data_IF_757781279771
#
_entry.id   IF_757781279771
#
_cell.length_a   1.000
_cell.length_b   1.000
_cell.length_c   1.000
_cell.angle_alpha   90.00
_cell.angle_beta   90.00
_cell.angle_gamma   90.00
#
_symmetry.space_group_name_H-M   'P 1'
#
loop_
_entity.id
_entity.type
_entity.pdbx_description
1 polymer ?
#
# COMPACT_ATOMS: atom_id res chain seq x y z
N UNK A 1 8.88 9.28 -5.74
CA UNK A 1 8.95 10.45 -5.39
C UNK A 1 9.10 10.95 -4.16
N UNK A 2 8.53 10.54 -3.27
CA UNK A 2 8.75 11.09 -1.78
C UNK A 2 9.66 10.94 -1.32
N UNK A 3 10.82 10.14 -1.37
CA UNK A 3 12.46 10.13 -0.91
C UNK A 3 13.37 11.31 -1.09
N UNK A 4 13.16 11.16 -2.82
CA UNK A 4 14.09 12.40 -3.17
C UNK A 4 13.63 13.97 -3.08
N UNK A 5 12.43 14.00 -2.92
CA UNK A 5 11.51 15.62 -2.33
C UNK A 5 12.18 15.20 -0.78
N UNK A 6 11.58 14.42 -0.09
CA UNK A 6 11.99 15.08 1.43
C UNK A 6 13.67 15.47 1.69
N UNK A 7 14.62 14.68 0.73
CA UNK A 7 15.80 15.61 1.34
C UNK A 7 16.13 16.39 1.17
N UNK A 8 15.28 17.42 0.69
CA UNK A 8 15.21 18.65 0.62
C UNK A 8 14.84 19.37 2.02
N UNK A 9 14.10 19.50 2.38
CA UNK A 9 13.44 19.73 3.76
C UNK A 9 14.01 18.72 4.88
N UNK A 10 14.07 17.65 5.12
CA UNK A 10 14.40 16.64 6.00
C UNK A 10 15.10 17.16 7.12
N UNK A 11 16.71 17.98 6.93
CA UNK A 11 17.72 18.30 7.76
C UNK A 11 18.09 17.02 8.85
N UNK A 12 17.92 17.52 10.73
CA UNK A 12 17.99 16.46 11.45
C UNK A 12 16.67 16.26 11.89
N UNK A 13 15.63 16.41 11.14
CA UNK A 13 14.41 15.71 11.57
C UNK A 13 14.39 14.57 12.24
N UNK A 14 13.79 13.90 13.18
CA UNK A 14 13.86 12.81 13.70
C UNK A 14 12.85 11.78 12.71
N UNK A 15 13.45 10.59 12.19
CA UNK A 15 12.32 9.68 11.26
C UNK A 15 10.85 9.72 11.50
N UNK A 16 10.32 9.36 13.18
CA UNK A 16 9.26 9.56 13.81
C UNK A 16 8.47 11.02 13.51
N UNK A 17 9.16 11.94 13.17
CA UNK A 17 8.31 13.25 13.31
C UNK A 17 8.18 13.35 11.55
N UNK A 18 9.39 12.88 11.24
CA UNK A 18 9.08 12.84 9.31
C UNK A 18 7.48 11.99 8.74
N UNK A 19 8.02 10.95 9.29
CA UNK A 19 6.70 10.10 9.10
C UNK A 19 5.16 10.41 9.51
N UNK A 20 5.19 11.16 10.67
CA UNK A 20 4.50 12.21 11.26
C UNK A 20 3.64 12.63 10.66
N UNK A 21 4.92 13.86 10.16
CA UNK A 21 4.10 15.18 9.33
C UNK A 21 3.67 14.81 7.63
N UNK A 22 4.17 13.48 7.15
CA UNK A 22 3.91 13.06 6.09
C UNK A 22 2.37 12.36 5.83
N UNK A 23 2.08 11.56 7.00
CA UNK A 23 0.99 11.33 7.23
C UNK A 23 0.29 12.33 7.89
N UNK A 24 0.46 13.46 8.47
CA UNK A 24 -0.55 14.24 8.77
C UNK A 24 -0.52 15.54 7.23
N UNK A 25 0.15 15.25 6.68
CA UNK A 25 0.21 16.01 4.94
C UNK A 25 -1.06 15.43 4.02
N UNK A 26 -1.05 13.99 4.25
CA UNK A 26 -1.96 13.09 3.58
C UNK A 26 -3.13 13.32 3.97
N UNK A 27 -3.27 13.81 5.05
CA UNK A 27 -4.58 13.20 6.27
C UNK A 27 -4.62 14.53 5.93
N UNK A 28 -4.46 15.84 5.76
CA UNK A 28 -4.82 17.09 5.60
C UNK A 28 -4.93 17.50 3.88
N UNK A 29 -4.68 16.93 3.39
CA UNK A 29 -4.63 17.10 1.70
C UNK A 29 -5.84 15.93 1.15
N UNK A 30 -5.99 15.15 1.97
CA UNK A 30 -7.43 14.31 1.61
C UNK A 30 -8.41 14.54 1.91
N UNK A 31 -8.50 14.80 3.55
CA UNK A 31 -9.43 15.86 3.88
C UNK A 31 -10.42 17.24 2.59
N UNK A 32 -9.25 17.69 2.35
CA UNK A 32 -9.61 18.24 1.10
C UNK A 32 -10.59 17.83 -0.23
N UNK A 33 -9.92 16.63 -0.08
CA UNK A 33 -10.41 16.00 -1.74
C UNK A 33 -11.88 15.14 -0.94
N UNK A 34 -12.09 14.99 0.17
CA UNK A 34 -13.71 13.95 1.03
C UNK A 34 -14.91 14.85 0.57
N UNK A 35 -14.30 16.44 1.28
CA UNK A 35 -15.14 17.48 1.59
C UNK A 35 -15.84 18.11 -0.19
N UNK A 36 -14.69 17.83 -1.47
CA UNK A 36 -15.17 18.35 -2.31
C UNK A 36 -15.76 17.08 -2.78
N UNK A 37 -15.79 15.82 -2.86
CA UNK A 37 -16.55 15.00 -3.35
C UNK A 37 -17.94 14.68 -2.75
N UNK A 38 -18.34 15.89 -1.34
CA UNK A 38 -19.06 16.07 -0.59
C UNK A 38 -19.25 14.62 0.02
N UNK A 39 -18.65 13.50 0.50
CA UNK A 39 -18.97 12.29 0.28
C UNK A 39 -19.99 12.53 1.84
N UNK A 40 -21.07 11.56 1.91
CA UNK A 40 -21.51 11.50 3.33
C UNK A 40 -20.72 10.63 4.63
N UNK A 41 -19.97 11.30 4.63
CA UNK A 41 -18.69 10.54 6.08
C UNK A 41 -19.61 9.54 7.06
N UNK A 42 -20.70 10.74 7.45
CA UNK A 42 -21.28 10.32 9.17
C UNK A 42 -22.32 8.70 8.22
N UNK A 43 -23.03 9.10 7.68
CA UNK A 43 -24.08 7.33 6.41
C UNK A 43 -22.63 6.55 6.35
N UNK A 44 -22.07 6.77 5.60
CA UNK A 44 -20.52 5.97 5.14
C UNK A 44 -20.43 5.41 6.65
N UNK A 45 -19.47 5.71 7.62
CA UNK A 45 -19.26 5.25 8.99
C UNK A 45 -20.19 4.95 9.83
N UNK A 46 -21.22 5.41 10.01
CA UNK A 46 -22.60 4.63 10.17
C UNK A 46 -22.71 3.07 9.74
N UNK A 47 -22.64 3.18 8.30
CA UNK A 47 -23.38 1.56 7.59
C UNK A 47 -21.95 0.81 8.04
N UNK A 48 -20.83 1.44 8.55
CA UNK A 48 -19.35 -0.26 9.08
C UNK A 48 -20.13 -1.17 9.61
N UNK A 49 -19.73 -2.57 9.02
CA UNK A 49 -19.56 -3.46 10.37
C UNK A 49 -19.12 -3.23 11.22
N UNK A 50 -18.76 -4.12 12.53
CA UNK A 50 -17.99 -4.03 13.42
C UNK A 50 -16.95 -5.01 13.40
N UNK A 51 -17.14 -5.95 12.21
CA UNK A 51 -16.16 -6.69 11.68
C UNK A 51 -15.28 -5.10 10.84
N UNK A 52 -15.44 -4.51 9.72
CA UNK A 52 -15.16 -3.68 9.10
C UNK A 52 -14.34 -2.53 9.55
N UNK A 53 -14.84 -2.15 11.02
CA UNK A 53 -14.62 -1.58 12.18
C UNK A 53 -12.91 -2.06 12.80
N UNK A 54 -13.13 -2.94 13.34
CA UNK A 54 -11.91 -3.93 13.61
C UNK A 54 -10.86 -4.29 12.63
N UNK A 55 -11.14 -4.27 11.49
CA UNK A 55 -10.19 -4.39 10.34
C UNK A 55 -9.56 -2.55 10.04
N UNK A 56 -10.35 -1.91 9.96
CA UNK A 56 -9.37 -0.56 10.04
C UNK A 56 -9.07 -0.32 11.34
N UNK A 57 -9.13 -0.35 12.53
CA UNK A 57 -8.60 -0.14 13.76
C UNK A 57 -7.47 -0.86 13.50
N UNK A 58 -7.44 -2.29 13.12
CA UNK A 58 -6.29 -3.11 12.80
C UNK A 58 -5.09 -2.52 11.98
N UNK A 59 -5.50 -2.40 10.69
CA UNK A 59 -4.87 -1.55 9.82
C UNK A 59 -4.15 -0.46 10.23
N UNK A 60 -4.80 0.70 11.05
CA UNK A 60 -3.74 1.99 11.73
C UNK A 60 -3.15 1.16 12.55
N UNK A 61 -3.36 0.48 13.54
CA UNK A 61 -2.78 -0.26 14.58
C UNK A 61 -1.42 -0.62 14.43
N UNK A 62 -1.63 -1.74 13.24
CA UNK A 62 -0.32 -2.35 12.77
C UNK A 62 0.05 -1.77 11.64
N UNK A 63 0.11 -1.11 11.14
CA UNK A 63 0.56 0.04 10.27
C UNK A 63 1.33 1.23 10.58
N UNK A 64 0.12 1.96 11.35
CA UNK A 64 0.69 3.43 11.66
C UNK A 64 1.10 3.47 12.37
N UNK A 65 0.97 2.55 13.33
CA UNK A 65 1.27 2.91 14.88
C UNK A 65 2.66 1.56 15.55
N UNK A 66 2.57 0.47 15.13
CA UNK A 66 3.27 -0.40 15.70
C UNK A 66 4.59 -0.87 14.91
N UNK A 67 4.11 -0.85 13.29
CA UNK A 67 5.23 -0.56 12.42
C UNK A 67 6.47 0.37 12.36
N UNK A 68 5.91 1.46 12.65
CA UNK A 68 6.67 2.55 12.69
C UNK A 68 7.57 2.53 13.64
N UNK A 69 7.15 2.13 15.08
CA UNK A 69 7.75 1.63 16.44
C UNK A 69 9.11 0.71 16.25
N UNK A 70 8.53 -0.57 15.59
CA UNK A 70 9.59 -1.59 15.03
C UNK A 70 11.07 -0.76 14.42
N UNK A 71 10.37 -0.47 13.28
CA UNK A 71 11.32 0.24 12.21
C UNK A 71 11.97 0.90 12.59
N UNK A 72 11.72 2.30 13.52
CA UNK A 72 12.53 3.30 14.36
C UNK A 72 13.81 2.85 15.06
N UNK A 73 13.16 1.41 16.22
CA UNK A 73 14.10 0.98 16.61
C UNK A 73 15.12 -0.11 15.70
N UNK A 74 14.81 -0.36 14.21
CA UNK A 74 15.67 -1.06 13.64
C UNK A 74 16.78 -0.23 13.13
N UNK A 75 16.52 0.70 12.48
CA UNK A 75 17.07 1.76 11.84
C UNK A 75 18.28 2.30 13.20
N UNK A 76 17.38 2.50 14.02
CA UNK A 76 18.76 3.16 15.23
C UNK A 76 19.36 2.34 15.61
N UNK A 77 19.43 1.03 16.03
CA UNK A 77 20.24 0.21 16.33
C UNK A 77 20.76 -1.10 15.23
N UNK A 78 20.92 -0.58 14.27
CA UNK A 78 21.21 -1.28 12.92
C UNK A 78 21.43 -0.91 11.79
N UNK A 79 22.30 -1.52 10.93
CA UNK A 79 22.92 -0.93 9.79
C UNK A 79 21.91 -0.70 8.93
N UNK A 80 22.09 0.80 7.88
CA UNK A 80 21.33 1.25 7.00
C UNK A 80 21.27 -0.31 5.98
N UNK A 81 22.36 -0.57 5.58
CA UNK A 81 22.27 -1.72 4.69
C UNK A 81 21.09 -3.09 4.66
N UNK A 82 21.48 -3.54 6.14
CA UNK A 82 20.37 -4.81 6.84
C UNK A 82 19.03 -4.58 6.63
N UNK A 83 18.89 -2.66 7.19
CA UNK A 83 17.23 -2.05 7.46
C UNK A 83 16.72 -2.32 6.13
N UNK A 84 17.47 -1.92 5.05
CA UNK A 84 17.37 -1.54 3.45
C UNK A 84 16.68 -2.89 2.94
N UNK A 85 17.62 -4.31 3.45
CA UNK A 85 17.53 -5.41 2.62
C UNK A 85 15.78 -6.48 3.48
N UNK A 86 15.79 -5.82 4.78
CA UNK A 86 15.15 -6.30 5.51
C UNK A 86 13.80 -5.73 4.68
N UNK A 87 13.67 -4.71 4.86
CA UNK A 87 12.37 -3.48 4.20
C UNK A 87 11.68 -4.89 3.22
N UNK A 88 12.67 -5.36 2.12
CA UNK A 88 11.94 -6.24 1.21
C UNK A 88 11.23 -7.19 1.75
N UNK A 89 11.27 -7.64 2.55
CA UNK A 89 10.56 -8.48 3.35
C UNK A 89 8.88 -8.37 3.87
N UNK A 90 8.62 -7.32 3.62
CA UNK A 90 7.07 -6.63 3.56
C UNK A 90 6.43 -7.25 1.91
N UNK A 91 7.02 -7.34 0.77
CA UNK A 91 6.18 -8.17 -0.03
C UNK A 91 5.85 -9.45 0.07
N UNK A 92 6.84 -10.22 1.33
CA UNK A 92 7.17 -11.90 1.54
C UNK A 92 5.99 -11.42 2.36
N UNK A 93 5.75 -10.97 3.26
CA UNK A 93 4.85 -11.29 4.70
C UNK A 93 3.16 -10.56 3.75
N UNK A 94 3.16 -9.56 3.04
CA UNK A 94 2.22 -9.12 2.37
C UNK A 94 1.66 -10.31 2.13
N UNK A 95 2.57 -11.15 1.38
CA UNK A 95 1.84 -12.33 0.22
C UNK A 95 1.75 -13.44 0.92
N UNK A 96 2.46 -13.87 1.98
CA UNK A 96 2.35 -14.84 2.75
C UNK A 96 0.81 -14.76 3.61
N UNK A 97 0.72 -13.97 4.05
CA UNK A 97 -0.47 -13.54 4.86
C UNK A 97 -1.79 -13.71 3.70
N UNK A 98 -1.69 -12.73 2.74
CA UNK A 98 -3.11 -13.07 1.67
C UNK A 98 -2.88 -14.15 1.61
N UNK A 99 -2.06 -15.06 1.16
CA UNK A 99 -2.38 -16.58 1.00
C UNK A 99 -3.00 -17.10 1.99
N UNK A 100 -2.71 -17.51 3.34
CA UNK A 100 -2.92 -18.31 3.94
C UNK A 100 -3.96 -17.90 4.70
N UNK A 101 -3.62 -16.93 5.21
CA UNK A 101 -5.30 -16.12 6.09
C UNK A 101 -6.78 -15.53 5.45
N UNK A 102 -6.22 -14.74 4.20
CA UNK A 102 -7.10 -13.96 3.16
C UNK A 102 -6.91 -14.84 2.15
N UNK A 103 -6.92 -16.25 2.01
CA UNK A 103 -6.96 -16.78 1.06
C UNK A 103 -7.07 -16.51 -0.44
N UNK A 104 -6.05 -15.25 -0.97
CA UNK A 104 -6.21 -15.22 -1.78
C UNK A 104 -5.47 -15.69 -2.97
N UNK A 105 -5.78 -16.20 -4.11
CA UNK A 105 -5.33 -16.81 -5.14
C UNK A 105 -3.83 -16.31 -5.59
N UNK A 106 -2.66 -17.28 -5.44
CA UNK A 106 -1.35 -16.57 -5.83
C UNK A 106 -0.81 -17.22 -6.90
N UNK A 107 -0.86 -17.18 -8.15
CA UNK A 107 0.04 -18.05 -9.19
C UNK A 107 1.36 -18.30 -8.84
N UNK A 108 2.56 -18.95 -9.61
CA UNK A 108 3.84 -19.02 -9.76
C UNK A 108 4.56 -18.22 -10.03
N UNK A 109 3.69 -17.24 -10.64
CA UNK A 109 4.35 -16.02 -11.32
C UNK A 109 4.58 -14.94 -10.79
N UNK A 110 3.85 -14.98 -9.78
CA UNK A 110 3.35 -13.81 -8.72
C UNK A 110 5.21 -14.08 -7.64
N UNK A 111 5.36 -15.88 -7.22
CA UNK A 111 6.26 -16.09 -6.39
C UNK A 111 7.79 -15.96 -7.28
N UNK A 112 7.72 -16.32 -8.56
CA UNK A 112 8.94 -16.16 -9.29
C UNK A 112 9.14 -14.51 -9.09
N UNK A 113 8.79 -13.29 -9.46
CA UNK A 113 8.46 -12.12 -9.45
C UNK A 113 8.81 -11.61 -7.76
N UNK A 114 8.33 -12.34 -6.82
CA UNK A 114 8.83 -11.73 -5.38
C UNK A 114 10.09 -12.48 -5.56
N UNK A 115 10.60 -13.40 -6.05
CA UNK A 115 11.81 -14.49 -5.57
C UNK A 115 13.12 -13.41 -6.75
N UNK A 116 12.54 -12.70 -7.57
CA UNK A 116 13.82 -12.06 -8.42
C UNK A 116 13.64 -10.73 -7.48
N UNK A 117 12.68 -9.90 -7.16
CA UNK A 117 12.95 -9.02 -6.32
C UNK A 117 13.73 -8.64 -4.76
N UNK A 118 13.52 -10.06 -4.15
CA UNK A 118 14.41 -10.56 -2.86
C UNK A 118 15.56 -10.67 -3.37
N UNK A 119 16.11 -11.40 -5.00
CA UNK A 119 17.29 -11.46 -5.00
C UNK A 119 17.88 -10.22 -5.55
N UNK A 120 17.46 -9.31 -6.16
CA UNK A 120 17.83 -8.10 -6.97
C UNK A 120 18.44 -7.34 -5.29
N UNK A 121 17.32 -7.63 -4.03
CA UNK A 121 17.28 -6.55 -3.07
C UNK A 121 18.89 -7.14 -1.66
N UNK A 122 19.35 -8.40 -2.43
CA UNK A 122 20.01 -9.77 -1.85
C UNK A 122 21.78 -9.01 -2.58
N UNK A 123 21.59 -9.08 -3.93
CA UNK A 123 22.50 -8.34 -4.64
C UNK A 123 23.19 -7.49 -4.17
N UNK A 124 22.39 -6.04 -4.51
CA UNK A 124 22.68 -4.77 -3.94
C UNK A 124 23.57 -5.05 -2.35
N UNK A 125 22.79 -5.67 -1.62
CA UNK A 125 23.29 -5.64 -0.57
C UNK A 125 24.58 -6.39 -0.19
N UNK A 126 25.16 -7.38 -0.71
CA UNK A 126 26.22 -8.10 -1.26
C UNK A 126 28.00 -7.02 -1.68
N UNK A 127 26.99 -6.30 -2.47
CA UNK A 127 27.76 -5.34 -3.18
C UNK A 127 28.87 -4.16 -2.20
N UNK A 128 27.54 -4.07 -0.76
CA UNK A 128 28.11 -3.34 0.32
C UNK A 128 28.87 -3.77 1.21
N UNK A 129 28.94 -5.00 1.52
CA UNK A 129 30.01 -5.46 1.90
C UNK A 129 29.79 -5.62 3.27
N UNK A 130 28.35 -5.95 3.58
CA UNK A 130 27.94 -6.49 4.98
C UNK A 130 28.13 -7.73 5.01
N UNK A 131 28.33 -8.62 6.67
CA UNK A 131 27.83 -9.57 6.70
C UNK A 131 26.40 -9.74 7.23
N UNK A 132 25.72 -10.66 6.76
CA UNK A 132 24.51 -11.42 7.13
C UNK A 132 24.30 -11.90 7.86
N UNK A 133 24.03 -10.94 9.52
CA UNK A 133 23.66 -11.37 10.40
C UNK A 133 22.54 -11.23 10.85
N UNK A 134 21.76 -12.14 11.13
CA UNK A 134 20.25 -12.05 12.14
C UNK A 134 20.56 -11.39 13.57
N UNK A 135 19.92 -9.71 12.99
CA UNK A 135 20.13 -9.09 14.81
C UNK A 135 18.72 -8.62 15.12
N UNK A 136 18.99 -8.49 16.70
CA UNK A 136 17.87 -7.71 17.56
C UNK A 136 17.09 -6.69 16.07
N UNK A 137 18.11 -5.91 16.46
CA UNK A 137 17.77 -4.86 15.23
C UNK A 137 17.14 -5.62 14.03
N UNK A 138 17.96 -6.20 13.10
CA UNK A 138 17.05 -7.00 12.02
C UNK A 138 15.84 -7.76 12.46
N UNK A 139 15.44 -8.10 13.65
CA UNK A 139 14.23 -8.77 13.68
C UNK A 139 13.17 -7.97 13.73
N UNK A 140 13.53 -6.40 14.66
CA UNK A 140 12.98 -5.71 14.26
C UNK A 140 11.82 -5.28 13.39
N UNK A 141 12.96 -5.04 11.99
CA UNK A 141 12.76 -4.41 10.65
C UNK A 141 11.59 -5.81 10.11
N UNK A 142 11.84 -6.80 10.64
CA UNK A 142 11.55 -7.93 10.10
C UNK A 142 9.83 -7.99 10.94
N UNK A 143 9.87 -7.70 11.84
CA UNK A 143 8.41 -7.67 12.67
C UNK A 143 7.60 -6.31 12.51
N UNK A 144 8.66 -5.56 11.98
CA UNK A 144 7.30 -3.81 10.90
C UNK A 144 7.23 -4.20 10.28
N UNK A 145 8.10 -5.28 8.81
CA UNK A 145 7.30 -6.13 7.80
C UNK A 145 5.77 -7.09 8.03
N UNK A 146 6.24 -7.46 8.86
CA UNK A 146 4.52 -8.25 9.19
C UNK A 146 3.85 -7.44 9.40
N UNK A 147 3.78 -6.68 10.38
CA UNK A 147 2.74 -5.52 11.00
C UNK A 147 2.69 -4.66 10.13
N UNK A 148 2.91 -4.61 8.54
CA UNK A 148 2.61 -3.27 7.29
C UNK A 148 2.02 -4.47 6.58
N UNK A 149 2.48 -5.91 6.22
CA UNK A 149 1.38 -7.07 6.05
C UNK A 149 0.30 -6.93 6.43
N UNK A 150 0.05 -7.03 7.52
CA UNK A 150 -1.25 -7.30 8.56
C UNK A 150 -2.02 -6.04 7.91
N UNK A 151 -1.51 -4.85 7.86
CA UNK A 151 -2.02 -3.42 7.51
C UNK A 151 -2.97 -3.29 5.89
N UNK A 152 -1.72 -4.39 5.40
CA UNK A 152 -2.24 -4.06 3.62
C UNK A 152 -3.41 -4.94 3.55
N UNK A 153 -2.98 -6.19 4.29
CA UNK A 153 -4.61 -6.90 4.25
C UNK A 153 -5.68 -6.89 4.61
N UNK A 154 -5.88 -6.24 6.17
CA UNK A 154 -6.50 -5.21 6.33
C UNK A 154 -7.21 -4.43 5.70
N UNK A 155 -6.33 -3.40 5.18
CA UNK A 155 -6.94 -2.09 4.34
C UNK A 155 -7.85 -2.76 3.05
N UNK A 156 -7.32 -3.71 2.68
CA UNK A 156 -7.93 -4.42 1.42
C UNK A 156 -9.47 -4.60 1.75
N UNK A 157 -9.71 -5.33 2.79
CA UNK A 157 -10.90 -5.83 3.12
C UNK A 157 -12.00 -4.68 3.50
N UNK A 158 -11.18 -3.31 3.70
CA UNK A 158 -12.11 -2.49 4.45
C UNK A 158 -12.71 -1.80 2.78
N UNK A 159 -13.83 -2.55 1.99
CA UNK A 159 -14.09 -2.38 0.76
C UNK A 159 -15.29 -0.94 1.19
N UNK A 160 -16.21 -1.14 1.79
CA UNK A 160 -17.31 0.18 2.04
C UNK A 160 -16.66 1.03 2.27
N UNK A 161 -15.59 1.54 2.80
CA UNK A 161 -15.17 2.60 2.39
C UNK A 161 -14.29 3.40 1.13
N UNK A 162 -14.82 4.18 0.77
CA UNK A 162 -13.92 4.97 -0.46
C UNK A 162 -12.19 4.99 0.02
N UNK A 163 -11.22 4.81 -0.83
CA UNK A 163 -10.16 4.79 -0.80
C UNK A 163 -10.10 6.30 -0.25
N UNK A 164 -10.21 7.76 -0.81
CA UNK A 164 -9.61 8.53 -0.29
C UNK A 164 -9.50 8.72 1.09
N UNK A 165 -11.21 8.02 1.82
CA UNK A 165 -11.58 8.69 2.90
C UNK A 165 -11.10 7.92 3.51
N UNK A 166 -10.77 6.13 3.68
CA UNK A 166 -9.54 5.34 4.37
C UNK A 166 -8.29 5.81 4.15
N UNK A 167 -7.74 6.15 3.25
CA UNK A 167 -5.89 6.88 3.30
C UNK A 167 -6.51 8.14 3.98
N UNK A 168 -7.21 8.85 4.21
CA UNK A 168 -7.37 10.26 5.15
C UNK A 168 -7.18 10.11 6.49
N UNK A 169 -8.38 8.98 7.19
CA UNK A 169 -8.41 8.25 8.38
C UNK A 169 -6.95 7.75 8.75
N UNK A 170 -6.12 6.96 8.14
CA UNK A 170 -5.07 6.13 8.11
C UNK A 170 -4.26 7.37 8.31
N UNK A 171 -4.24 9.06 7.32
CA UNK A 171 -2.90 10.09 7.49
C UNK A 171 -3.26 10.73 9.02
N UNK A 172 -5.09 11.06 9.34
CA UNK A 172 -4.64 11.80 10.55
C UNK A 172 -4.37 10.53 11.49
N UNK A 173 -4.73 9.25 12.20
CA UNK A 173 -4.60 8.72 13.23
C UNK A 173 -3.42 7.99 13.21
N UNK A 174 -2.12 7.96 11.93
CA UNK A 174 -1.13 7.44 11.69
C UNK A 174 -0.15 8.88 12.22
N UNK A 175 -0.65 9.79 11.71
CA UNK A 175 0.32 11.48 11.47
C UNK A 175 0.36 12.07 13.08
N UNK A 176 -0.76 11.85 13.49
CA UNK A 176 -0.88 12.55 14.97
C UNK A 176 -0.37 11.77 16.19
N UNK A 177 -0.46 10.32 15.77
CA UNK A 177 -0.05 9.35 16.49
C UNK A 177 1.78 9.63 16.76
N UNK A 178 2.27 9.59 15.37
CA UNK A 178 3.89 9.28 15.34
C UNK A 178 4.34 10.80 15.44
N UNK A 179 3.54 11.89 14.97
CA UNK A 179 3.62 13.46 15.66
C UNK A 179 3.91 14.08 17.40
N UNK A 180 3.04 12.89 17.88
CA UNK A 180 2.89 12.94 19.48
C UNK A 180 3.84 12.32 19.96
N UNK A 181 4.35 10.82 19.63
CA UNK A 181 5.41 9.81 19.89
C UNK A 181 6.70 10.68 19.56
N UNK A 182 7.10 11.31 18.94
CA UNK A 182 8.28 12.49 18.76
C UNK A 182 8.44 13.21 19.30
N UNK A 183 7.42 14.22 19.80
CA UNK A 183 7.28 15.27 20.80
C UNK A 183 8.04 15.19 22.03
N UNK A 184 7.61 13.56 22.41
CA UNK A 184 7.67 13.21 23.88
C UNK A 184 9.18 12.59 23.22
N UNK A 185 9.89 11.66 22.63
CA UNK A 185 10.92 10.67 23.09
C UNK A 185 11.92 11.71 22.86
N UNK A 186 12.02 13.11 21.73
CA UNK A 186 12.47 13.61 20.38
C UNK A 186 12.93 15.30 21.50
N UNK A 187 13.96 15.61 21.67
CA UNK A 187 14.03 17.00 21.33
C UNK A 187 14.67 17.41 20.44
N UNK A 188 13.67 17.78 18.92
CA UNK A 188 14.12 18.19 17.53
C UNK A 188 13.28 19.87 17.30
N UNK A 189 14.50 20.78 17.21
CA UNK A 189 14.18 21.65 16.63
C UNK A 189 14.45 21.86 14.75
N UNK A 190 12.51 22.15 14.56
CA UNK A 190 12.48 22.07 13.07
C UNK A 190 12.46 23.83 12.55
N UNK A 191 12.71 23.66 11.50
CA UNK A 191 11.55 25.38 10.86
C UNK A 191 10.75 25.14 10.53
N UNK A 192 10.00 26.24 10.54
CA UNK A 192 8.42 26.64 10.25
C UNK A 192 8.56 25.85 8.40
N UNK A 193 9.45 26.13 7.95
CA UNK A 193 10.03 25.69 6.58
C UNK A 193 10.01 24.20 6.33
N UNK A 194 10.90 23.31 6.82
CA UNK A 194 10.62 21.89 7.32
C UNK A 194 9.24 21.21 7.28
N UNK A 195 8.80 21.95 8.46
CA UNK A 195 7.15 21.86 8.68
C UNK A 195 5.91 21.81 7.64
N UNK A 196 6.02 23.00 7.12
CA UNK A 196 5.53 23.21 5.74
C UNK A 196 5.59 22.27 4.64
N UNK A 197 6.40 22.01 4.17
CA UNK A 197 7.47 21.60 3.39
C UNK A 197 6.81 20.26 3.19
N UNK A 198 7.27 19.36 4.16
CA UNK A 198 6.89 18.29 4.63
C UNK A 198 5.58 17.60 4.58
N UNK A 199 4.42 19.03 5.34
CA UNK A 199 2.92 18.29 5.03
C UNK A 199 3.15 18.40 3.42
N UNK A 200 3.12 19.07 2.76
CA UNK A 200 3.43 20.02 1.20
C UNK A 200 3.18 17.86 0.70
N UNK A 201 4.23 18.12 0.86
CA UNK A 201 5.52 16.56 0.00
C UNK A 201 4.32 15.45 0.94
N UNK A 202 3.64 15.18 2.13
CA UNK A 202 2.56 14.59 2.27
C UNK A 202 1.15 14.64 1.60
N UNK A 203 0.44 15.68 1.35
CA UNK A 203 -0.85 15.74 0.69
C UNK A 203 -0.29 15.17 -0.26
N UNK A 204 0.47 16.12 -1.37
CA UNK A 204 0.79 15.73 -3.21
C UNK A 204 1.45 14.73 -3.66
N UNK A 205 2.50 13.74 -2.17
CA UNK A 205 3.02 12.66 -2.73
C UNK A 205 2.02 11.73 -2.39
N UNK A 206 2.03 11.63 -0.85
CA UNK A 206 2.19 10.47 -0.14
C UNK A 206 0.89 10.01 0.17
N UNK A 207 -0.50 11.16 0.31
CA UNK A 207 -1.78 11.19 0.11
C UNK A 207 -2.14 10.68 -1.45
N UNK A 208 -1.65 11.17 -2.24
CA UNK A 208 -2.44 10.82 -3.61
C UNK A 208 -1.21 8.89 -3.96
N UNK A 209 -0.29 8.68 -3.43
CA UNK A 209 0.14 7.37 -3.58
C UNK A 209 -0.48 6.65 -2.49
N UNK A 210 -1.17 6.46 -1.48
CA UNK A 210 -1.88 5.79 -0.49
C UNK A 210 -3.41 5.26 -1.46
N UNK A 211 -3.82 6.58 -1.75
CA UNK A 211 -5.16 6.19 -2.14
C UNK A 211 -4.87 5.06 -3.43
N UNK A 212 -4.33 5.78 -4.58
CA UNK A 212 -3.61 4.52 -5.45
C UNK A 212 -2.99 3.45 -4.56
N UNK A 213 -2.46 3.06 -4.11
CA UNK A 213 -1.88 1.59 -3.22
C UNK A 213 -3.26 1.29 -3.08
N UNK A 214 -4.20 1.97 -2.33
CA UNK A 214 -5.66 1.03 -1.32
C UNK A 214 -6.77 0.99 -2.75
N UNK A 215 -6.61 1.80 -3.91
CA UNK A 215 -6.95 0.84 -5.07
C UNK A 215 -6.30 -0.59 -6.12
N UNK A 216 -5.55 -0.32 -5.95
CA UNK A 216 -4.02 -1.70 -6.47
C UNK A 216 -4.62 -2.60 -5.16
N UNK A 217 -4.83 -2.30 -3.86
CA UNK A 217 -5.27 -3.58 -3.07
C UNK A 217 -6.53 -3.89 -3.65
N UNK A 218 -7.14 -3.69 -3.76
CA UNK A 218 -8.58 -4.17 -4.07
C UNK A 218 -8.67 -4.78 -5.36
N UNK A 219 -8.40 -3.81 -6.70
CA UNK A 219 -8.07 -4.56 -7.84
C UNK A 219 -7.39 -5.86 -8.79
N UNK A 220 -6.20 -5.54 -7.94
CA UNK A 220 -5.34 -6.36 -7.93
C UNK A 220 -4.80 -7.69 -7.35
N UNK A 221 -5.18 -7.63 -6.09
CA UNK A 221 -5.10 -7.93 -4.54
C UNK A 221 -3.60 -7.37 -4.23
N UNK A 222 -3.50 -7.88 -2.67
CA UNK A 222 -2.36 -7.45 -1.88
C UNK A 222 -1.09 -8.31 -2.37
N UNK A 223 -1.35 -9.25 -2.62
CA UNK A 223 0.43 -10.00 -3.35
C UNK A 223 0.93 -9.46 -4.47
N UNK A 224 0.19 -9.34 -5.36
CA UNK A 224 0.30 -8.42 -6.97
C UNK A 224 1.03 -7.01 -6.27
N UNK A 225 -0.09 -5.93 -5.62
CA UNK A 225 0.23 -4.66 -5.01
C UNK A 225 1.76 -4.74 -4.48
N UNK A 226 1.45 -5.19 -3.57
CA UNK A 226 3.08 -5.39 -2.74
C UNK A 226 4.60 -5.70 -3.77
N UNK A 227 4.23 -6.51 -5.03
CA UNK A 227 5.38 -6.74 -5.89
C UNK A 227 5.63 -5.76 -6.57
N UNK A 228 4.54 -5.03 -7.10
CA UNK A 228 4.87 -3.88 -7.87
C UNK A 228 5.23 -2.63 -6.78
N UNK A 229 5.06 -2.33 -5.53
CA UNK A 229 5.51 -2.05 -4.75
C UNK A 229 6.93 -1.53 -4.72
N UNK A 230 7.07 -3.07 -4.07
CA UNK A 230 8.99 -3.44 -3.47
C UNK A 230 9.88 -2.20 -4.95
N UNK A 231 9.16 -2.06 -6.08
CA UNK A 231 9.57 -1.30 -7.54
C UNK A 231 10.47 0.10 -6.94
N UNK A 232 9.57 0.85 -5.69
CA UNK A 232 9.53 2.05 -5.96
C UNK A 232 10.81 2.43 -5.18
N UNK A 233 12.01 1.59 -4.53
CA UNK A 233 13.35 2.04 -4.48
C UNK A 233 13.88 2.23 -6.16
N UNK A 234 13.66 1.48 -6.78
CA UNK A 234 14.39 1.82 -8.10
C UNK A 234 13.75 2.75 -9.00
N UNK A 235 12.98 2.96 -9.04
CA UNK A 235 12.36 4.70 -9.41
C UNK A 235 12.95 5.21 -8.68
N UNK A 236 12.61 5.56 -7.30
CA UNK A 236 13.35 6.54 -6.26
C UNK A 236 14.98 6.77 -7.03
N UNK A 237 15.91 5.83 -7.00
CA UNK A 237 17.00 6.14 -7.39
C UNK A 237 17.22 6.50 -8.68
N UNK A 238 16.26 5.80 -10.05
CA UNK A 238 16.44 6.83 -11.01
C UNK A 238 16.36 8.03 -10.85
N UNK A 239 15.16 8.53 -10.15
CA UNK A 239 15.22 9.70 -9.92
C UNK A 239 16.33 10.71 -8.71
N UNK A 240 16.83 10.04 -8.00
CA UNK A 240 18.05 10.85 -7.52
C UNK A 240 18.92 10.75 -8.60
N UNK A 241 19.05 9.83 -9.58
CA UNK A 241 20.26 10.24 -10.90
C UNK A 241 19.92 11.63 -11.33
N UNK A 242 18.64 11.34 -11.20
CA UNK A 242 18.29 12.93 -12.49
C UNK A 242 18.22 13.88 -11.85
N UNK A 243 17.56 13.68 -10.53
CA UNK A 243 17.10 15.19 -9.92
C UNK A 243 18.61 15.99 -9.14
N UNK A 244 19.07 14.73 -8.32
CA UNK A 244 20.40 14.93 -7.55
C UNK A 244 22.04 14.51 -7.74
N UNK A 245 21.66 13.54 -8.95
CA UNK A 245 23.50 13.88 -9.96
C UNK A 245 24.15 12.89 -9.29
N UNK A 246 22.94 11.78 -8.25
CA UNK A 246 23.70 10.72 -7.63
C UNK A 246 23.92 9.62 -8.39
N UNK A 247 25.39 9.14 -8.33
CA UNK A 247 25.97 7.84 -9.40
C UNK A 247 26.02 6.48 -8.17
N UNK A 248 24.51 5.51 -8.57
CA UNK A 248 24.64 4.54 -8.25
C UNK A 248 25.59 3.61 -8.55
N UNK A 249 26.18 2.38 -7.72
CA UNK A 249 27.09 1.67 -8.18
C UNK A 249 26.46 0.39 -9.55
N UNK A 250 27.72 0.21 -10.49
CA UNK A 250 27.27 -0.47 -11.64
C UNK A 250 26.36 -1.73 -10.70
N UNK A 251 26.49 -2.39 -10.00
CA UNK A 251 25.71 -3.47 -9.58
C UNK A 251 24.92 -3.07 -9.18
N UNK A 252 23.86 -1.87 -9.07
CA UNK A 252 22.57 -1.45 -8.51
C UNK A 252 21.78 -1.39 -10.10
N UNK A 253 22.48 -1.44 -11.43
CA UNK A 253 21.95 -1.12 -12.16
C UNK A 253 21.42 -3.03 -12.45
N UNK A 254 22.59 -3.90 -12.24
CA UNK A 254 22.20 -4.97 -12.65
C UNK A 254 20.80 -5.50 -11.35
N UNK A 255 21.26 -5.13 -10.52
CA UNK A 255 19.75 -5.40 -9.25
C UNK A 255 18.59 -4.99 -10.07
N UNK A 256 18.34 -3.91 -10.47
CA UNK A 256 17.37 -2.86 -11.43
C UNK A 256 16.92 -3.86 -12.47
N UNK A 257 17.80 -4.20 -13.16
CA UNK A 257 17.30 -5.35 -14.51
C UNK A 257 17.03 -6.75 -13.53
N UNK A 258 17.16 -7.22 -12.92
CA UNK A 258 16.91 -8.47 -12.09
C UNK A 258 15.45 -8.16 -11.35
N UNK A 259 15.23 -7.08 -10.76
CA UNK A 259 14.03 -6.70 -10.82
C UNK A 259 13.03 -6.47 -11.51
N UNK A 260 13.34 -5.88 -12.71
CA UNK A 260 12.50 -5.71 -13.85
C UNK A 260 12.15 -6.58 -14.98
N UNK A 261 13.45 -7.62 -14.72
CA UNK A 261 13.05 -9.33 -15.09
C UNK A 261 11.87 -9.67 -14.39
N UNK A 262 11.89 -9.71 -12.81
CA UNK A 262 10.88 -9.81 -11.99
C UNK A 262 9.60 -9.51 -12.40
N UNK A 263 9.17 -8.05 -12.66
CA UNK A 263 8.36 -7.40 -12.52
C UNK A 263 6.87 -8.20 -13.70
N UNK A 264 7.96 -8.65 -14.84
CA UNK A 264 7.70 -9.35 -16.74
C UNK A 264 7.33 -10.21 -16.56
N UNK A 265 7.15 -11.28 -15.17
CA UNK A 265 6.71 -12.52 -14.87
C UNK A 265 5.02 -12.14 -14.07
N UNK A 266 4.86 -10.99 -14.21
CA UNK A 266 3.23 -10.40 -13.41
C UNK A 266 2.19 -10.34 -14.76
N UNK A 267 2.76 -9.73 -15.47
CA UNK A 267 2.23 -9.39 -16.86
C UNK A 267 1.26 -11.07 -17.42
N UNK A 268 1.85 -11.78 -17.44
CA UNK A 268 1.76 -12.79 -18.05
C UNK A 268 0.50 -13.77 -17.01
N UNK A 269 -0.10 -12.96 -16.04
CA UNK A 269 -0.78 -13.44 -14.93
C UNK A 269 -1.96 -13.43 -15.18
N UNK A 270 -2.76 -12.43 -16.30
CA UNK A 270 -3.87 -12.37 -16.70
C UNK A 270 -4.40 -14.01 -17.27
N UNK A 271 -5.33 -14.68 -17.07
CA UNK A 271 -5.90 -15.68 -17.55
C UNK A 271 -7.38 -15.86 -18.56
N UNK A 272 -8.12 -16.26 -18.86
CA UNK A 272 -9.56 -16.42 -19.40
C UNK A 272 -9.82 -17.98 -19.05
N UNK A 273 -10.87 -18.08 -18.01
CA UNK A 273 -12.13 -19.22 -18.03
C UNK A 273 -13.01 -18.86 -17.79
N UNK A 274 -13.75 -19.99 -18.22
CA UNK A 274 -15.31 -20.27 -17.64
C UNK A 274 -15.51 -20.05 -16.30
N UNK A 275 -15.93 -18.86 -15.60
CA UNK A 275 -16.62 -19.17 -14.71
C UNK A 275 -18.46 -18.61 -14.55
N UNK A 276 -18.90 -19.41 -13.23
CA UNK A 276 -20.18 -18.91 -13.09
C UNK A 276 -20.35 -18.46 -11.60
N UNK A 277 -20.97 -16.92 -11.50
CA UNK A 277 -21.38 -16.46 -10.83
C UNK A 277 -22.72 -16.74 -10.58
N UNK A 278 -22.75 -16.74 -8.44
CA UNK A 278 -23.52 -17.50 -8.28
C UNK A 278 -24.65 -16.44 -7.98
N UNK A 279 -25.70 -16.49 -7.34
CA UNK A 279 -26.85 -14.88 -7.52
C UNK A 279 -26.43 -14.58 -6.13
N UNK A 280 -26.06 -13.08 -6.30
CA UNK A 280 -25.71 -12.25 -5.54
C UNK A 280 -26.62 -10.80 -5.25
N UNK A 281 -27.52 -10.73 -3.93
CA UNK A 281 -28.20 -9.43 -3.90
C UNK A 281 -27.45 -8.81 -3.09
N UNK A 282 -26.98 -7.28 -3.80
CA UNK A 282 -26.05 -6.45 -2.90
C UNK A 282 -26.54 -5.07 -3.44
N UNK A 283 -25.85 -4.42 -3.05
CA UNK A 283 -25.63 -2.71 -3.29
C UNK A 283 -24.94 -2.29 -3.69
N UNK A 284 -23.88 -1.47 -4.38
CA UNK A 284 -23.22 -0.40 -4.78
C UNK A 284 -23.31 0.24 -6.26
N UNK A 285 -22.45 1.28 -6.16
CA UNK A 285 -22.29 1.93 -7.06
C UNK A 285 -21.88 1.54 -8.59
N UNK A 286 -22.40 1.38 -9.76
CA UNK A 286 -22.21 0.49 -10.48
C UNK A 286 -22.61 1.53 -12.10
N UNK A 287 -22.31 1.14 -12.98
CA UNK A 287 -23.15 1.43 -14.20
C UNK A 287 -23.24 0.07 -15.45
N UNK A 288 -24.34 0.16 -16.48
CA UNK A 288 -24.41 -0.58 -17.19
C UNK A 288 -23.51 -1.14 -17.18
N UNK A 289 -22.72 -2.45 -17.67
CA UNK A 289 -21.97 -3.30 -17.86
C UNK A 289 -22.38 -4.87 -18.59
N UNK A 290 -21.32 -5.55 -18.91
CA UNK A 290 -21.88 -7.01 -19.11
C UNK A 290 -22.14 -7.53 -18.01
N UNK A 291 -22.09 -7.17 -16.69
CA UNK A 291 -22.08 -7.85 -15.67
C UNK A 291 -23.37 -7.34 -14.71
N UNK A 292 -23.95 -5.89 -15.04
CA UNK A 292 -24.72 -5.29 -14.61
C UNK A 292 -26.25 -4.69 -15.48
N UNK A 293 -26.38 -5.47 -16.03
CA UNK A 293 -27.46 -5.72 -16.58
C UNK A 293 -29.20 -6.18 -16.28
N UNK A 294 -29.59 -5.09 -15.85
CA UNK A 294 -31.01 -5.32 -15.47
C UNK A 294 -32.01 -4.08 -15.28
N UNK A 295 -33.33 -4.37 -15.65
CA UNK A 295 -34.13 -3.59 -15.56
C UNK A 295 -34.29 -2.24 -14.99
N UNK A 296 -34.69 -1.12 -15.30
CA UNK A 296 -35.44 -0.23 -14.26
C UNK A 296 -36.93 0.11 -14.00
N UNK A 297 -37.37 0.36 -12.91
CA UNK A 297 -38.82 1.12 -13.17
C UNK A 297 -38.74 2.16 -13.65
N UNK A 298 -37.78 3.14 -13.63
CA UNK A 298 -37.90 4.10 -13.84
C UNK A 298 -36.85 4.63 -15.05
N UNK A 299 -36.97 4.74 -16.72
CA UNK A 299 -36.22 4.90 -17.62
C UNK A 299 -35.28 5.59 -17.74
N UNK A 300 -35.22 6.19 -16.85
CA UNK A 300 -34.02 7.55 -17.20
C UNK A 300 -32.76 7.28 -16.51
N UNK A 301 -32.79 6.56 -16.02
CA UNK A 301 -30.76 6.22 -15.38
C UNK A 301 -29.63 5.69 -15.98
N UNK A 302 -29.28 7.11 -16.57
CA UNK A 302 -27.91 7.10 -17.72
C UNK A 302 -27.03 7.65 -16.71
N UNK A 303 -26.03 6.64 -16.51
CA UNK A 303 -24.77 6.98 -15.26
C UNK A 303 -24.30 5.80 -14.52
N UNK A 304 -23.59 5.79 -13.21
CA UNK A 304 -23.43 5.45 -12.19
C UNK A 304 -24.19 5.73 -10.87
N UNK A 305 -24.76 4.98 -10.91
CA UNK A 305 -25.93 4.98 -9.59
C UNK A 305 -25.80 3.74 -8.65
N UNK A 306 -26.49 3.66 -7.32
CA UNK A 306 -26.63 2.98 -6.36
C UNK A 306 -27.85 2.11 -6.04
N UNK A 307 -27.57 1.29 -6.05
CA UNK A 307 -29.21 0.28 -5.46
C UNK A 307 -29.58 -1.17 -5.24
N UNK A 308 -30.47 -1.48 -4.51
CA UNK A 308 -30.34 -2.93 -4.24
C UNK A 308 -30.62 -3.88 -5.35
N UNK A 309 -29.84 -4.26 -6.21
CA UNK A 309 -29.89 -5.29 -7.02
C UNK A 309 -29.27 -6.84 -7.13
N UNK A 310 -30.14 -7.59 -7.55
CA UNK A 310 -29.83 -9.41 -7.99
C UNK A 310 -29.36 -9.55 -8.96
N UNK A 311 -27.69 -10.26 -8.99
CA UNK A 311 -27.27 -10.80 -10.13
C UNK A 311 -27.68 -12.09 -10.49
N UNK A 312 -28.71 -12.73 -11.57
CA UNK A 312 -28.87 -13.72 -11.68
C UNK A 312 -27.39 -14.68 -11.90
N UNK A 313 -27.34 -16.13 -11.73
CA UNK A 313 -26.00 -17.10 -12.52
C UNK A 313 -25.79 -16.94 -13.84
N UNK A 314 -24.61 -16.38 -14.23
CA UNK A 314 -24.19 -16.18 -15.31
C UNK A 314 -23.02 -16.78 -15.87
N UNK A 315 -23.01 -17.59 -16.87
CA UNK A 315 -21.89 -18.42 -17.05
C UNK A 315 -21.22 -17.56 -18.25
N UNK A 316 -19.35 -17.08 -17.78
CA UNK A 316 -19.25 -16.51 -19.37
C UNK A 316 -17.73 -16.28 -18.64
N UNK A 317 -16.74 -16.33 -20.00
CA UNK A 317 -15.42 -16.04 -19.95
C UNK A 317 -14.59 -14.33 -20.58
N UNK A 318 -14.25 -13.92 -19.38
CA UNK A 318 -13.73 -12.98 -19.59
C UNK A 318 -12.20 -13.09 -19.08
N UNK A 319 -10.89 -11.69 -19.58
CA UNK A 319 -9.73 -11.65 -19.08
C UNK A 319 -10.01 -10.84 -17.41
N UNK A 320 -9.50 -11.50 -16.85
CA UNK A 320 -9.41 -10.65 -15.52
C UNK A 320 -8.20 -10.96 -14.46
N UNK A 321 -7.93 -10.30 -13.59
CA UNK A 321 -6.96 -10.90 -12.63
C UNK A 321 -8.00 -11.54 -11.54
N UNK A 322 -7.26 -12.26 -10.85
CA UNK A 322 -8.17 -12.95 -9.50
C UNK A 322 -7.84 -11.66 -8.37
N UNK A 323 -9.24 -10.93 -8.61
CA UNK A 323 -9.40 -9.45 -7.56
C UNK A 323 -10.55 -10.18 -5.69
N UNK A 324 -11.31 -8.95 -5.88
CA UNK A 324 -12.18 -9.39 -4.13
C UNK A 324 -13.12 -10.63 -4.48
N UNK A 325 -13.87 -10.23 -5.80
CA UNK A 325 -14.61 -10.39 -6.17
C UNK A 325 -14.86 -12.03 -6.45
N UNK A 326 -13.72 -12.62 -7.33
CA UNK A 326 -13.45 -13.94 -8.57
C UNK A 326 -12.27 -14.86 -7.48
N UNK A 327 -13.01 -14.96 -6.16
CA UNK A 327 -11.99 -15.77 -5.29
C UNK A 327 -12.33 -17.59 -5.88
N UNK A 328 -11.84 -18.04 -6.69
CA UNK A 328 -11.93 -19.15 -7.08
C UNK A 328 -11.08 -20.15 -7.21
N UNK A 329 -11.01 -22.00 -6.86
CA UNK A 329 -10.09 -22.54 -7.10
C UNK A 329 -9.77 -22.81 -8.55
N UNK A 330 -8.47 -22.67 -9.38
CA UNK A 330 -8.41 -23.54 -9.95
C UNK A 330 -7.50 -24.77 -10.41
#
# INVERSE_FOLDING_TARGET
MSPVACKFVVGDMPSSLLAGLLYLGSGLGLTLVVLRQRLPVYQILGSLSRRQWAYLAGAIVSGGVAAPLFLAYGIRMGTASEVSLLLNFETVATTLLAWMVFHEQIGYRVWLGKLFIIGASILVLFTGGSELQLSIPGLSVIAACVLWGIDNNLTREVESLPAPLLACMKGWSAGIFNVLLSLILFKSHVTALQVSGTLAIGALSYGVSLVLFIHALREIGSARTSTWFATGPFIGTILSVLVLGERPSGEYWVAALVMLSGMGFLYGEMHRHLHQHERITHAHPHEHDEHHQHGHRDEALTGEHDHLHTHEPIMHSHVHWPDIHHRHIH
#
